data_IF_803432136316
#
_entry.id   IF_803432136316
#
_cell.length_a   1.000
_cell.length_b   1.000
_cell.length_c   1.000
_cell.angle_alpha   90.00
_cell.angle_beta   90.00
_cell.angle_gamma   90.00
#
_symmetry.space_group_name_H-M   'P 1'
#
loop_
_entity.id
_entity.type
_entity.pdbx_description
1 polymer ?
#
# COMPACT_ATOMS: atom_id res chain seq x y z
N UNK A 1 -13.37 10.55 -8.15
CA UNK A 1 -12.26 9.55 -8.73
C UNK A 1 -11.07 9.29 -7.91
N UNK A 2 -11.24 8.26 -6.92
CA UNK A 2 -10.37 8.12 -5.55
C UNK A 2 -9.67 6.36 -5.43
N UNK A 3 -9.34 6.26 -5.24
CA UNK A 3 -8.28 4.93 -5.60
C UNK A 3 -8.57 3.87 -5.45
N UNK A 4 -8.98 3.34 -6.31
CA UNK A 4 -10.15 1.90 -6.97
C UNK A 4 -9.31 0.59 -7.47
N UNK A 5 -10.05 -0.70 -7.46
CA UNK A 5 -9.62 -1.50 -8.71
C UNK A 5 -9.06 -1.38 -9.72
N UNK A 6 -7.78 -1.58 -10.24
CA UNK A 6 -7.49 -1.59 -11.50
C UNK A 6 -6.00 -1.98 -11.82
N UNK A 7 -5.75 -2.58 -12.79
CA UNK A 7 -4.88 -3.48 -13.37
C UNK A 7 -3.74 -2.76 -13.96
N UNK A 8 -2.60 -2.70 -13.66
CA UNK A 8 -1.24 -2.13 -14.46
C UNK A 8 -0.23 -2.71 -14.50
N UNK A 9 0.60 -3.53 -15.18
CA UNK A 9 1.98 -3.27 -15.40
C UNK A 9 2.74 -2.89 -14.63
N UNK A 10 3.81 -3.18 -13.41
CA UNK A 10 4.50 -2.79 -12.83
C UNK A 10 5.92 -3.40 -12.07
N UNK A 11 6.79 -3.21 -12.41
CA UNK A 11 7.93 -4.07 -11.40
C UNK A 11 8.05 -5.26 -11.40
N UNK A 12 8.01 -6.31 -12.68
CA UNK A 12 7.48 -7.26 -12.85
C UNK A 12 6.66 -7.88 -12.89
N UNK A 13 5.83 -6.90 -11.96
CA UNK A 13 4.02 -7.75 -11.92
C UNK A 13 3.34 -6.97 -12.04
N UNK A 14 1.97 -6.90 -10.79
CA UNK A 14 0.81 -5.76 -11.38
C UNK A 14 0.70 -5.08 -10.30
N UNK A 15 0.25 -4.11 -10.54
CA UNK A 15 -0.14 -3.03 -9.25
C UNK A 15 -1.89 -2.92 -9.73
N UNK A 16 -2.07 -3.38 -8.76
CA UNK A 16 -4.01 -3.44 -8.79
C UNK A 16 -4.93 -2.30 -8.54
N UNK A 17 -3.65 -1.27 -8.13
CA UNK A 17 -4.45 0.18 -8.30
C UNK A 17 -4.76 1.39 -9.50
N UNK A 18 -5.60 1.71 -9.16
CA UNK A 18 -6.20 2.77 -10.29
C UNK A 18 -5.66 4.17 -9.97
N UNK A 19 -4.68 4.45 -10.69
CA UNK A 19 -4.31 6.41 -11.04
C UNK A 19 -5.88 7.16 -10.39
N UNK A 20 -5.26 8.62 -9.75
CA UNK A 20 -4.28 8.37 -9.17
C UNK A 20 -4.18 8.20 -7.84
N UNK A 21 -2.64 7.74 -7.18
CA UNK A 21 -2.34 7.16 -5.83
C UNK A 21 -2.06 7.84 -4.61
N UNK A 22 -2.58 7.20 -3.76
CA UNK A 22 -1.70 8.47 -2.63
C UNK A 22 -0.71 7.56 -2.01
N UNK A 23 0.28 7.48 -1.51
CA UNK A 23 1.52 7.07 -0.98
C UNK A 23 1.18 7.28 0.35
N UNK A 24 1.77 6.55 1.29
CA UNK A 24 2.22 6.46 2.72
C UNK A 24 3.14 6.48 3.16
N UNK A 25 3.78 7.60 4.24
CA UNK A 25 5.56 7.38 4.16
C UNK A 25 6.21 6.55 4.00
N UNK A 26 6.79 6.43 3.63
CA UNK A 26 8.37 5.47 3.76
C UNK A 26 8.70 4.58 5.13
N UNK A 27 8.06 3.08 5.01
CA UNK A 27 8.43 2.01 5.66
C UNK A 27 9.80 1.55 5.61
N UNK A 28 10.58 0.84 6.59
CA UNK A 28 11.88 -0.21 6.46
C UNK A 28 10.78 -1.13 7.54
N UNK A 29 10.85 -2.60 6.94
CA UNK A 29 10.63 -3.90 6.76
C UNK A 29 11.31 -4.57 8.22
N UNK A 30 12.37 -3.23 8.67
CA UNK A 30 13.20 -3.73 10.12
C UNK A 30 13.76 -5.22 10.14
N UNK A 31 13.99 -6.04 8.82
CA UNK A 31 14.31 -7.05 9.38
C UNK A 31 16.31 -7.15 8.65
N UNK A 32 17.29 -7.84 8.96
CA UNK A 32 18.37 -8.30 8.19
C UNK A 32 18.28 -8.77 6.99
N UNK A 33 19.07 -8.21 6.22
CA UNK A 33 18.94 -8.50 4.62
C UNK A 33 19.27 -10.17 4.55
N UNK A 34 19.46 -11.16 5.23
CA UNK A 34 18.72 -12.44 5.68
C UNK A 34 18.53 -13.43 5.87
N UNK A 35 17.52 -12.08 6.57
CA UNK A 35 16.12 -12.84 7.54
C UNK A 35 14.70 -12.70 5.96
N UNK A 36 14.24 -13.27 5.83
CA UNK A 36 12.84 -13.27 5.43
C UNK A 36 11.62 -13.32 6.73
N UNK A 37 12.35 -12.08 7.73
CA UNK A 37 11.17 -11.78 8.86
C UNK A 37 10.88 -10.70 8.85
N UNK A 38 11.14 -9.63 7.66
CA UNK A 38 10.38 -8.33 7.26
C UNK A 38 9.27 -8.41 7.46
N UNK A 39 8.38 -7.51 8.30
CA UNK A 39 7.15 -7.00 8.31
C UNK A 39 6.96 -5.15 7.85
N UNK A 40 5.92 -4.93 7.21
CA UNK A 40 5.03 -3.63 7.28
C UNK A 40 3.83 -3.63 7.34
N UNK A 41 3.69 -2.60 8.72
CA UNK A 41 2.56 -2.34 9.08
C UNK A 41 2.16 -1.00 9.17
N UNK A 42 0.83 -0.60 8.68
CA UNK A 42 0.18 0.86 8.97
C UNK A 42 -1.32 1.06 9.35
N UNK A 43 -1.42 1.66 10.48
CA UNK A 43 -2.01 2.23 11.22
C UNK A 43 -3.05 3.21 10.26
N UNK A 44 -4.29 2.67 9.35
CA UNK A 44 -4.81 3.52 8.80
C UNK A 44 -6.03 4.28 9.54
N UNK A 45 -6.03 4.29 11.02
CA UNK A 45 -7.12 4.91 11.40
C UNK A 45 -6.07 6.05 12.25
N UNK A 46 -4.73 5.58 12.48
CA UNK A 46 -3.89 7.10 12.82
C UNK A 46 -4.21 8.05 11.51
N UNK A 47 -3.84 7.31 10.14
CA UNK A 47 -3.65 8.36 8.90
C UNK A 47 -5.29 9.27 8.73
N UNK A 48 -5.90 8.27 9.22
CA UNK A 48 -6.91 8.96 8.88
C UNK A 48 -7.58 10.18 9.47
N UNK A 49 -7.21 9.95 11.24
CA UNK A 49 -7.52 11.07 12.16
C UNK A 49 -6.48 12.10 12.10
N UNK A 50 -5.78 11.93 11.35
CA UNK A 50 -4.46 12.66 11.20
C UNK A 50 -5.08 14.14 10.27
N UNK A 51 -5.87 13.63 9.27
CA UNK A 51 -6.54 14.76 8.40
C UNK A 51 -5.77 14.86 6.88
N UNK A 52 -4.71 13.86 6.79
CA UNK A 52 -3.82 14.13 5.38
C UNK A 52 -4.50 13.59 4.83
N UNK A 53 -5.56 12.71 4.13
CA UNK A 53 -6.07 12.69 2.99
C UNK A 53 -7.61 13.08 4.05
N UNK A 54 -8.63 14.43 3.34
CA UNK A 54 -9.71 14.59 3.73
C UNK A 54 -10.56 14.17 3.06
N UNK A 55 -10.80 13.04 2.28
CA UNK A 55 -11.25 12.39 1.74
C UNK A 55 -11.67 10.83 1.97
N UNK A 56 -10.58 10.53 3.10
CA UNK A 56 -10.87 9.35 4.15
C UNK A 56 -12.24 10.01 4.85
N UNK A 57 -13.31 9.43 4.62
CA UNK A 57 -14.70 9.66 5.64
C UNK A 57 -15.29 8.08 5.91
N UNK A 58 -16.22 8.20 6.76
CA UNK A 58 -17.18 6.91 7.05
C UNK A 58 -17.83 6.48 5.80
N UNK A 59 -17.53 5.14 5.33
CA UNK A 59 -18.38 4.79 4.52
C UNK A 59 -17.46 4.47 2.97
N UNK A 60 -16.19 5.44 3.17
CA UNK A 60 -15.34 5.55 1.76
C UNK A 60 -14.84 4.22 1.83
N UNK A 61 -15.17 3.27 0.37
CA UNK A 61 -14.24 1.86 -0.01
C UNK A 61 -13.20 2.36 0.11
N UNK A 62 -11.78 1.75 0.83
CA UNK A 62 -10.52 1.98 0.54
C UNK A 62 -9.80 0.97 -0.07
N UNK A 63 -8.47 1.00 -1.68
CA UNK A 63 -8.08 -0.42 -2.15
C UNK A 63 -6.73 0.15 -1.84
N UNK A 64 -5.90 -1.10 -1.03
CA UNK A 64 -4.49 -0.24 -0.83
C UNK A 64 -3.71 -1.86 -1.15
N UNK A 65 -2.10 -1.44 -1.09
CA UNK A 65 -1.26 -2.75 -2.06
C UNK A 65 -0.16 -1.77 -1.48
N UNK A 66 0.82 -2.75 -0.83
CA UNK A 66 2.04 -2.56 -0.68
C UNK A 66 3.36 -3.03 -2.16
N UNK A 67 3.88 -1.81 -1.72
CA UNK A 67 5.13 -1.33 -2.68
C UNK A 67 6.33 -1.50 -1.80
N UNK A 68 7.29 -2.52 -2.07
CA UNK A 68 8.24 -2.58 -0.92
C UNK A 68 9.43 -2.40 -2.53
N UNK A 69 10.49 -1.89 -1.85
CA UNK A 69 12.29 -1.60 -2.84
C UNK A 69 12.74 -3.17 -2.42
N UNK A 70 13.14 -3.74 -2.91
CA UNK A 70 13.93 -4.94 -2.53
C UNK A 70 15.09 -5.50 -3.43
N UNK A 71 16.30 -5.21 -3.34
CA UNK A 71 17.48 -5.20 -4.30
C UNK A 71 17.39 -6.83 -4.55
N UNK A 72 17.72 -7.80 -3.98
CA UNK A 72 17.28 -8.93 -4.07
C UNK A 72 16.48 -9.80 -4.70
N UNK A 73 14.87 -8.77 -5.23
CA UNK A 73 14.65 -8.92 -6.20
C UNK A 73 15.13 -8.81 -7.40
N UNK A 74 14.65 -9.95 -8.68
CA UNK A 74 15.18 -9.79 -9.63
C UNK A 74 14.72 -8.16 -10.75
N UNK A 75 13.25 -7.66 -10.34
CA UNK A 75 12.87 -6.89 -10.92
C UNK A 75 13.43 -5.50 -9.92
N UNK A 76 14.17 -5.68 -8.59
CA UNK A 76 13.99 -4.77 -7.96
C UNK A 76 13.09 -3.92 -6.63
N UNK A 77 11.65 -4.46 -7.44
CA UNK A 77 10.68 -4.30 -6.25
C UNK A 77 9.85 -5.40 -6.16
N UNK A 78 8.86 -5.24 -5.09
CA UNK A 78 7.95 -6.22 -4.60
C UNK A 78 6.50 -5.34 -4.63
N UNK A 79 5.51 -5.90 -5.33
CA UNK A 79 4.01 -5.49 -5.07
C UNK A 79 3.32 -7.04 -4.41
N UNK A 80 2.98 -6.36 -3.24
CA UNK A 80 2.44 -7.17 -2.51
C UNK A 80 0.58 -7.92 -3.13
N UNK A 81 -0.45 -8.09 -2.43
CA UNK A 81 -1.42 -8.49 -2.54
C UNK A 81 -2.79 -7.25 -2.19
N UNK A 82 -3.55 -7.08 -3.27
CA UNK A 82 -4.56 -5.72 -2.83
C UNK A 82 -5.25 -6.28 -1.38
N UNK A 83 -5.53 -5.02 -0.89
CA UNK A 83 -6.43 -5.62 0.28
C UNK A 83 -7.89 -4.39 0.20
N UNK A 84 -8.69 -4.62 0.29
CA UNK A 84 -10.18 -3.70 0.20
C UNK A 84 -10.54 -4.14 1.38
N UNK A 85 -11.46 -2.44 2.12
CA UNK A 85 -11.75 -2.23 3.55
C UNK A 85 -12.53 -1.42 3.39
N UNK A 86 -13.50 -1.14 3.83
CA UNK A 86 -14.45 0.09 4.57
C UNK A 86 -14.38 0.75 5.46
N UNK A 87 -14.00 2.23 5.48
CA UNK A 87 -13.99 3.03 6.87
C UNK A 87 -14.92 3.31 7.63
N UNK A 88 -14.80 2.98 8.64
CA UNK A 88 -16.04 3.43 9.98
C UNK A 88 -17.22 1.94 9.09
N UNK A 89 -18.01 1.65 10.44
CA UNK A 89 -18.80 0.76 9.79
C UNK A 89 -20.36 1.39 8.81
#
# INVERSE_FOLDING_TARGET
>A
SRAGFGVQPAFGSFLYLRQPLVRTPVQNSGSAATVCGGQFSFDFNDWVQNGFDGGLTAGTTVWAQYWSRDPGDPDGAHLGDVIRFTLAP
#
